data_IF_101366318834
#
_entry.id   IF_101366318834
#
_cell.length_a   1.000
_cell.length_b   1.000
_cell.length_c   1.000
_cell.angle_alpha   90.00
_cell.angle_beta   90.00
_cell.angle_gamma   90.00
#
_symmetry.space_group_name_H-M   'P 1'
#
loop_
_entity.id
_entity.type
_entity.pdbx_description
1 polymer ?
#
# COMPACT_ATOMS: atom_id res chain seq x y z
N UNK A 1 -15.44 -7.10 -24.21
CA UNK A 1 -16.48 -6.78 -22.94
C UNK A 1 -15.65 -5.84 -22.14
N UNK A 2 -15.75 -4.48 -22.02
CA UNK A 2 -15.30 -3.40 -21.65
C UNK A 2 -15.58 -3.85 -19.78
N UNK A 3 -14.36 -4.15 -19.15
CA UNK A 3 -15.35 -3.91 -17.83
C UNK A 3 -16.04 -2.31 -17.31
N UNK A 4 -17.35 -2.06 -16.94
CA UNK A 4 -17.71 -1.41 -16.38
C UNK A 4 -17.04 -0.52 -14.97
N UNK A 5 -16.61 0.05 -14.70
CA UNK A 5 -15.93 0.46 -14.06
C UNK A 5 -17.02 1.18 -12.93
N UNK A 6 -17.62 0.55 -11.89
CA UNK A 6 -18.23 0.67 -11.15
C UNK A 6 -17.75 1.38 -10.17
N UNK A 7 -18.04 2.77 -9.77
CA UNK A 7 -17.45 4.13 -8.89
C UNK A 7 -16.14 4.21 -8.74
N UNK A 8 -15.47 4.90 -9.51
CA UNK A 8 -14.17 5.26 -9.18
C UNK A 8 -14.53 6.44 -7.70
N UNK A 9 -14.33 5.34 -6.82
CA UNK A 9 -14.18 5.96 -5.12
C UNK A 9 -13.19 6.90 -5.25
N UNK A 10 -13.57 8.62 -5.14
CA UNK A 10 -12.72 9.57 -5.07
C UNK A 10 -12.73 9.51 -3.39
N UNK A 11 -11.74 8.48 -2.91
CA UNK A 11 -10.98 8.56 -2.39
C UNK A 11 -10.27 9.90 -2.08
N UNK A 12 -11.39 11.00 -1.51
CA UNK A 12 -10.89 12.24 -1.22
C UNK A 12 -9.96 11.77 0.12
N UNK A 13 -8.99 11.29 -0.07
CA UNK A 13 -7.41 11.97 1.08
C UNK A 13 -8.21 13.56 1.77
N UNK A 14 -8.77 13.85 1.76
CA UNK A 14 -8.57 15.07 2.76
C UNK A 14 -7.48 14.99 4.42
N UNK A 15 -6.49 14.74 3.60
CA UNK A 15 -5.84 14.70 4.26
C UNK A 15 -4.17 13.69 3.69
N UNK A 16 -2.92 14.73 3.81
CA UNK A 16 -1.38 14.05 3.38
C UNK A 16 -0.53 13.22 4.83
N UNK A 17 -2.10 11.89 4.89
CA UNK A 17 -1.15 11.36 6.03
C UNK A 17 -0.35 10.60 5.38
N UNK A 18 0.07 10.13 4.34
CA UNK A 18 0.84 8.80 3.43
C UNK A 18 1.81 10.13 2.61
N UNK A 19 3.22 9.52 2.91
CA UNK A 19 3.96 10.16 1.83
C UNK A 19 3.62 9.35 0.60
N UNK A 20 4.08 9.95 -0.85
CA UNK A 20 4.20 9.31 -1.86
C UNK A 20 5.04 8.01 -2.09
N UNK A 21 5.62 7.57 -1.13
CA UNK A 21 6.36 6.05 -1.20
C UNK A 21 5.68 5.43 -0.45
N UNK A 22 5.37 5.68 0.54
CA UNK A 22 4.15 5.08 1.18
C UNK A 22 3.16 4.66 0.45
N UNK A 23 2.63 5.20 -0.26
CA UNK A 23 1.26 5.29 -0.38
C UNK A 23 1.72 4.66 -2.24
N UNK A 24 2.84 4.63 -2.75
CA UNK A 24 2.89 3.54 -3.86
C UNK A 24 3.62 2.43 -3.28
N UNK A 25 4.40 1.83 -1.90
CA UNK A 25 4.49 0.95 -1.74
C UNK A 25 2.82 -0.09 -0.99
N UNK A 26 2.68 0.93 -0.19
CA UNK A 26 1.11 0.37 -0.26
C UNK A 26 0.19 -0.19 -0.92
N UNK A 27 0.06 0.71 -1.89
CA UNK A 27 -0.61 0.24 -3.58
C UNK A 27 -0.11 -0.56 -4.15
N UNK A 28 1.23 -1.03 -4.41
CA UNK A 28 1.70 -1.88 -4.97
C UNK A 28 1.80 -3.84 -4.15
N UNK A 29 2.11 -3.59 -3.08
CA UNK A 29 1.60 -4.40 -1.97
C UNK A 29 0.22 -4.94 -2.00
N UNK A 30 -0.62 -4.28 -2.17
CA UNK A 30 -2.20 -4.71 -2.12
C UNK A 30 -2.52 -5.33 -3.46
N UNK A 31 -1.99 -4.18 -4.34
CA UNK A 31 -2.09 -5.06 -5.76
C UNK A 31 -1.43 -6.66 -6.29
N UNK A 32 -0.12 -6.58 -5.74
CA UNK A 32 -0.04 -7.47 -5.44
C UNK A 32 0.06 -8.65 -5.50
N UNK A 33 -1.00 -8.86 -4.03
CA UNK A 33 -1.37 -9.90 -3.32
C UNK A 33 -0.35 -9.90 -2.19
N UNK A 34 0.13 -9.06 -1.74
CA UNK A 34 1.20 -9.17 -0.41
C UNK A 34 0.34 -9.21 0.76
N UNK A 35 -0.70 -8.58 1.11
CA UNK A 35 -1.83 -8.87 2.14
C UNK A 35 -2.64 -9.96 1.89
N UNK A 36 -2.49 -10.68 0.93
CA UNK A 36 -3.58 -11.85 0.57
C UNK A 36 -3.20 -12.94 1.33
N UNK A 37 -4.14 -13.53 1.58
CA UNK A 37 -4.04 -14.96 2.23
C UNK A 37 -4.24 -15.90 1.67
N UNK A 38 -3.75 -17.37 0.72
CA UNK A 38 -2.54 -17.13 1.20
C UNK A 38 -1.49 -15.94 0.60
N UNK A 39 -0.32 -15.89 1.03
CA UNK A 39 0.52 -14.81 0.30
C UNK A 39 0.96 -14.93 -1.03
N UNK A 40 0.38 -14.23 -2.11
CA UNK A 40 0.77 -13.98 -3.50
C UNK A 40 2.07 -13.80 -3.94
N UNK A 41 2.98 -12.89 -2.96
CA UNK A 41 3.92 -11.96 -3.06
C UNK A 41 4.77 -12.10 -2.12
N UNK A 42 6.36 -12.37 -1.94
CA UNK A 42 6.98 -12.21 -0.95
C UNK A 42 7.95 -10.86 -0.54
N UNK A 43 7.54 -10.10 0.72
CA UNK A 43 8.80 -9.14 0.74
C UNK A 43 9.65 -8.91 -0.12
N UNK A 44 10.73 -10.01 -0.47
CA UNK A 44 11.79 -9.46 -1.13
C UNK A 44 11.92 -9.70 -2.23
N UNK A 45 11.00 -9.89 -3.42
CA UNK A 45 10.24 -9.55 -4.89
C UNK A 45 9.57 -8.33 -4.92
N UNK A 46 8.83 -7.55 -4.03
CA UNK A 46 8.08 -6.94 -3.88
C UNK A 46 9.49 -5.55 -3.89
N UNK A 47 10.54 -5.67 -2.80
CA UNK A 47 11.31 -5.08 -2.60
C UNK A 47 12.67 -4.85 -4.38
N UNK A 48 12.29 -5.58 -4.86
CA UNK A 48 13.05 -5.76 -6.43
C UNK A 48 12.56 -5.03 -6.70
N UNK A 49 11.04 -5.10 -6.98
CA UNK A 49 10.23 -3.98 -8.26
C UNK A 49 9.77 -2.57 -7.59
N UNK A 50 10.35 -1.99 -6.25
CA UNK A 50 10.45 -1.33 -5.80
C UNK A 50 11.63 -0.45 -5.69
N UNK A 51 13.04 -1.12 -6.47
CA UNK A 51 14.26 -0.48 -6.05
C UNK A 51 14.65 -0.34 -5.00
N UNK A 52 14.34 -0.58 -3.82
CA UNK A 52 15.17 -0.78 -2.46
C UNK A 52 15.23 -1.89 -1.69
N UNK A 53 15.86 -2.05 -0.41
CA UNK A 53 16.00 -3.06 0.33
C UNK A 53 14.68 -3.70 0.21
N UNK A 54 14.78 -4.99 1.14
CA UNK A 54 13.47 -5.76 1.71
C UNK A 54 13.18 -4.78 2.96
N UNK A 55 14.51 -4.40 3.65
CA UNK A 55 14.06 -3.55 5.40
C UNK A 55 13.44 -2.55 5.31
N UNK A 56 14.25 -1.74 3.98
CA UNK A 56 13.29 -0.16 3.92
C UNK A 56 12.14 -0.45 3.15
N UNK A 57 11.54 -1.34 2.58
CA UNK A 57 10.10 -1.88 2.14
C UNK A 57 9.07 -2.16 3.13
N UNK A 58 9.81 -3.21 4.04
CA UNK A 58 9.58 -3.39 5.31
C UNK A 58 9.02 -2.50 6.49
N UNK A 59 10.08 -1.38 5.97
CA UNK A 59 9.38 -0.18 7.48
C UNK A 59 8.60 0.65 6.53
N UNK A 60 8.59 0.76 5.15
CA UNK A 60 7.94 1.87 4.70
C UNK A 60 6.55 1.15 4.84
N UNK A 61 6.19 0.10 4.47
CA UNK A 61 4.98 -0.71 4.83
C UNK A 61 4.01 -0.79 5.82
N UNK A 62 5.09 -0.69 7.11
CA UNK A 62 4.81 -0.73 8.71
C UNK A 62 4.33 0.95 8.91
N UNK A 63 5.17 1.71 8.48
CA UNK A 63 5.13 3.58 8.64
C UNK A 63 3.58 3.73 8.19
N UNK A 64 3.58 3.06 6.61
CA UNK A 64 2.58 3.65 5.74
C UNK A 64 0.89 2.86 6.44
N UNK A 65 1.13 1.83 7.10
CA UNK A 65 -0.36 0.87 7.74
C UNK A 65 -0.52 1.81 9.22
N UNK A 66 0.40 1.82 9.90
CA UNK A 66 0.70 3.19 11.19
C UNK A 66 -0.37 4.16 10.67
N UNK A 67 0.37 4.86 10.40
CA UNK A 67 -0.45 6.34 9.48
C UNK A 67 -2.31 6.39 9.47
N UNK A 68 -2.32 4.82 8.39
CA UNK A 68 -3.73 4.23 8.16
C UNK A 68 -4.40 3.93 9.32
N UNK A 69 -4.11 3.24 10.45
CA UNK A 69 -4.73 3.26 11.55
C UNK A 69 -5.41 4.30 12.47
N UNK A 70 -3.86 5.26 12.65
CA UNK A 70 -4.09 6.30 13.30
C UNK A 70 -5.01 7.28 12.53
N UNK A 71 -5.14 7.30 12.18
CA UNK A 71 -6.43 8.46 10.93
C UNK A 71 -7.60 7.77 11.00
N UNK A 72 -8.00 6.49 10.84
CA UNK A 72 -8.97 5.02 10.85
C UNK A 72 -9.23 5.07 12.52
N UNK A 73 -8.38 5.46 13.61
CA UNK A 73 -8.88 5.33 15.16
C UNK A 73 -9.04 6.72 15.65
N UNK A 74 -8.49 7.77 14.61
CA UNK A 74 -8.24 9.04 15.05
C UNK A 74 -7.24 9.06 16.44
N UNK A 75 -6.63 8.34 16.39
CA UNK A 75 -5.13 8.76 17.43
C UNK A 75 -4.13 10.01 17.32
#
# INVERSE_FOLDING_TARGET
MKPKISKIVKFNMKGKTLTKNQEKALWLALKMGFFDYPRKIRISQLSKKMGVSPSTLSETIRRGIRKLLEEYFKL
#
